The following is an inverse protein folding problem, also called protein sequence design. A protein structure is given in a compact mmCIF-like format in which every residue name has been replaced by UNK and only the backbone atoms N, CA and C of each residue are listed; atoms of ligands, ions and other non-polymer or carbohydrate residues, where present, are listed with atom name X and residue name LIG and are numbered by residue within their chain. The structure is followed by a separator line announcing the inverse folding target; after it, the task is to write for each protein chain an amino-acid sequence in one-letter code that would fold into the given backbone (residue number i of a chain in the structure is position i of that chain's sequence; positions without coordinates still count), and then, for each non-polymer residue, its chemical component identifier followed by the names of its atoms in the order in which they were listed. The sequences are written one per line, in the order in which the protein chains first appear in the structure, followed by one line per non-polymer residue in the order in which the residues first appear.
data_IF_346704197371
#
_entry.id   IF_346704197371
#
_cell.length_a   1.000
_cell.length_b   1.000
_cell.length_c   1.000
_cell.angle_alpha   90.00
_cell.angle_beta   90.00
_cell.angle_gamma   90.00
#
_symmetry.space_group_name_H-M   'P 1'
#
loop_
_entity.id
_entity.type
_entity.pdbx_description
1 polymer ?
#
# COMPACT_ATOMS: atom_id res chain seq x y z
N UNK A 1 -8.29 -24.49 20.37
CA UNK A 1 -7.55 -24.66 19.02
C UNK A 1 -8.44 -24.77 17.72
N UNK A 2 -9.06 -24.24 17.25
CA UNK A 2 -10.21 -24.16 16.07
C UNK A 2 -9.52 -22.49 15.33
N UNK A 3 -8.84 -23.01 14.32
CA UNK A 3 -8.52 -21.65 13.40
C UNK A 3 -9.47 -21.92 12.07
N UNK A 4 -10.36 -20.66 12.53
CA UNK A 4 -11.79 -20.84 11.50
C UNK A 4 -10.72 -20.76 9.87
N UNK A 5 -10.50 -21.26 8.82
CA UNK A 5 -9.86 -20.89 7.92
C UNK A 5 -10.91 -20.18 6.87
N UNK A 6 -10.66 -18.60 7.02
CA UNK A 6 -11.06 -17.65 6.26
C UNK A 6 -10.30 -18.17 4.60
N UNK A 7 -11.14 -18.37 3.87
CA UNK A 7 -11.26 -19.13 2.28
C UNK A 7 -11.52 -17.73 1.95
N UNK A 8 -10.14 -16.95 1.55
CA UNK A 8 -9.85 -15.78 1.13
C UNK A 8 -10.97 -15.93 -0.44
N UNK A 9 -11.23 -14.41 -0.12
CA UNK A 9 -12.35 -14.38 -1.83
C UNK A 9 -11.47 -13.95 -3.02
N UNK A 10 -10.72 -13.91 -3.18
CA UNK A 10 -9.68 -13.92 -4.67
C UNK A 10 -9.21 -15.31 -4.62
N UNK A 11 -9.32 -16.68 -4.14
CA UNK A 11 -9.30 -17.97 -4.01
C UNK A 11 -10.27 -18.61 -5.17
N UNK A 12 -11.32 -17.54 -5.73
CA UNK A 12 -12.46 -18.09 -6.63
C UNK A 12 -11.61 -17.20 -7.79
N UNK A 13 -11.20 -16.07 -8.19
CA UNK A 13 -10.95 -14.90 -9.29
C UNK A 13 -9.43 -15.59 -9.60
N UNK A 14 -9.33 -17.37 -10.08
CA UNK A 14 -8.22 -17.49 -10.84
C UNK A 14 -8.45 -17.66 -12.80
N UNK A 15 -9.25 -17.32 -12.96
CA UNK A 15 -9.80 -17.32 -13.90
C UNK A 15 -8.34 -16.29 -15.14
N UNK A 16 -8.48 -16.50 -16.12
CA UNK A 16 -7.14 -16.03 -16.99
C UNK A 16 -7.83 -14.77 -17.26
N UNK A 17 -9.39 -14.52 -17.87
CA UNK A 17 -9.38 -13.56 -18.20
C UNK A 17 -9.91 -12.43 -17.13
N UNK A 18 -9.52 -12.26 -15.61
CA UNK A 18 -9.35 -11.71 -14.58
C UNK A 18 -7.87 -11.52 -14.41
N UNK A 19 -6.78 -11.91 -15.02
CA UNK A 19 -5.80 -11.60 -14.45
C UNK A 19 -5.04 -10.18 -14.52
N UNK A 20 -5.34 -9.53 -15.71
CA UNK A 20 -5.30 -8.11 -16.75
C UNK A 20 -6.15 -6.85 -15.51
N UNK A 21 -7.11 -7.11 -14.73
CA UNK A 21 -7.78 -6.89 -13.99
C UNK A 21 -7.10 -6.59 -12.68
N UNK A 22 -7.01 -8.22 -12.23
CA UNK A 22 -5.84 -7.82 -11.14
C UNK A 22 -5.05 -6.92 -11.04
N UNK A 23 -3.67 -7.84 -12.23
CA UNK A 23 -2.84 -6.62 -12.10
C UNK A 23 -3.21 -5.24 -12.19
N UNK A 24 -4.05 -4.22 -13.06
CA UNK A 24 -4.49 -3.10 -12.86
C UNK A 24 -5.27 -2.58 -11.53
N UNK A 25 -5.76 -4.10 -10.93
CA UNK A 25 -5.73 -3.01 -9.54
C UNK A 25 -5.09 -3.07 -8.59
N UNK A 26 -3.63 -3.89 -8.71
CA UNK A 26 -2.83 -3.97 -7.67
C UNK A 26 -1.85 -2.76 -8.40
N UNK A 27 -1.93 -1.80 -9.28
CA UNK A 27 -0.96 -0.94 -9.94
C UNK A 27 -1.81 -0.20 -9.53
N UNK A 28 -3.04 0.22 -9.38
CA UNK A 28 -3.93 1.25 -8.81
C UNK A 28 -3.63 1.15 -7.13
N UNK A 29 -3.74 0.29 -6.75
CA UNK A 29 -3.63 0.17 -5.39
C UNK A 29 -2.01 0.84 -4.62
N UNK A 30 -0.94 -0.07 -5.40
CA UNK A 30 0.52 1.17 -5.29
C UNK A 30 0.43 2.33 -5.38
N UNK A 31 -0.52 2.85 -6.55
CA UNK A 31 -0.52 4.36 -6.41
C UNK A 31 -1.31 5.16 -5.58
N UNK A 32 -1.84 4.39 -5.16
CA UNK A 32 -2.79 5.39 -3.98
C UNK A 32 -2.09 5.41 -2.67
N UNK A 33 -0.96 4.05 -2.24
CA UNK A 33 -0.23 3.87 -1.41
C UNK A 33 0.50 5.63 -1.52
N UNK A 34 1.41 5.59 -2.88
CA UNK A 34 2.20 6.48 -3.40
C UNK A 34 1.56 8.38 -2.83
N UNK A 35 0.01 7.88 -3.50
CA UNK A 35 -0.57 9.45 -3.07
C UNK A 35 -0.97 9.98 -1.93
N UNK A 36 -1.24 8.56 -0.65
CA UNK A 36 -1.23 8.96 0.58
C UNK A 36 -0.25 9.66 0.69
N UNK A 37 1.58 8.84 0.47
CA UNK A 37 2.72 9.87 0.92
C UNK A 37 2.99 10.89 0.54
N UNK A 38 2.66 11.17 -0.72
CA UNK A 38 2.99 12.53 -1.51
C UNK A 38 2.32 13.52 -0.71
N UNK A 39 0.84 13.53 -0.42
CA UNK A 39 0.19 13.94 0.36
C UNK A 39 0.48 14.17 1.64
N UNK A 40 0.93 13.59 2.49
CA UNK A 40 1.11 13.53 3.94
C UNK A 40 2.07 14.48 3.82
N UNK A 41 3.85 14.24 2.87
CA UNK A 41 4.37 14.90 2.54
C UNK A 41 4.02 16.46 2.64
N UNK A 42 3.39 16.65 1.53
CA UNK A 42 2.94 17.96 0.93
C UNK A 42 1.97 18.67 2.68
N UNK A 43 1.42 18.51 3.22
CA UNK A 43 0.93 18.68 4.00
C UNK A 43 1.72 18.83 5.39
N UNK A 44 2.67 18.28 5.60
CA UNK A 44 4.07 17.99 6.61
C UNK A 44 4.43 19.74 5.87
N UNK A 45 4.98 20.22 4.80
CA UNK A 45 5.69 21.16 4.11
C UNK A 45 4.80 22.78 4.39
N UNK A 46 3.27 22.32 4.27
CA UNK A 46 2.42 23.65 4.91
C UNK A 46 2.32 23.97 6.24
N UNK A 47 2.55 22.78 6.84
CA UNK A 47 2.22 22.97 8.45
C UNK A 47 4.02 23.58 8.57
N UNK A 48 5.05 23.36 8.64
CA UNK A 48 6.33 23.85 8.32
C UNK A 48 6.01 25.40 8.12
N UNK A 49 5.78 25.86 7.12
CA UNK A 49 6.24 26.98 6.52
C UNK A 49 5.04 28.02 7.67
N UNK A 50 3.99 27.62 8.00
CA UNK A 50 2.96 28.14 9.02
C UNK A 50 3.76 28.06 9.85
N UNK A 51 4.46 27.23 10.73
CA UNK A 51 4.90 27.60 11.87
C UNK A 51 6.08 28.45 11.97
N UNK A 52 6.82 28.37 11.02
CA UNK A 52 8.32 29.29 10.83
C UNK A 52 7.65 30.78 10.81
N UNK A 53 6.49 30.86 10.01
CA UNK A 53 6.19 32.30 9.98
C UNK A 53 5.42 32.89 11.07
N UNK A 54 5.02 32.11 11.99
CA UNK A 54 4.34 31.99 13.31
C UNK A 54 5.76 32.53 14.23
N UNK A 55 6.84 31.59 14.07
CA UNK A 55 8.43 32.06 15.03
C UNK A 55 8.54 33.46 14.36
N UNK A 56 8.63 33.41 13.71
CA UNK A 56 9.23 35.15 12.71
C UNK A 56 8.41 36.11 13.00
N UNK A 57 6.88 36.17 13.14
CA UNK A 57 6.26 37.16 13.99
C UNK A 57 6.31 37.38 15.20
N UNK A 58 6.13 36.19 16.01
CA UNK A 58 6.42 36.48 17.62
C UNK A 58 7.78 36.71 18.07
N UNK A 59 8.60 36.85 17.30
CA UNK A 59 10.17 37.49 17.54
C UNK A 59 10.14 38.64 16.90
N UNK A 60 9.69 38.97 16.13
CA UNK A 60 9.60 40.42 15.77
C UNK A 60 8.89 41.09 17.24
N UNK A 61 7.84 40.70 17.26
CA UNK A 61 6.93 41.22 18.34
C UNK A 61 7.93 41.13 19.78
N UNK A 62 8.29 40.79 19.87
CA UNK A 62 9.16 40.57 21.30
C UNK A 62 9.75 41.46 20.69
N UNK A 63 10.80 41.80 19.79
CA UNK A 63 11.87 42.74 20.49
C UNK A 63 11.19 44.21 20.25
N UNK A 64 10.37 44.35 19.25
CA UNK A 64 9.46 45.70 19.57
C UNK A 64 8.87 45.93 21.17
N UNK A 65 8.54 45.12 21.77
CA UNK A 65 7.71 45.05 22.71
C UNK A 65 9.19 45.16 23.71
N UNK A 66 10.17 44.64 23.69
CA UNK A 66 11.41 45.46 24.65
C UNK A 66 12.05 46.42 24.45
N UNK A 67 11.55 46.97 23.08
CA UNK A 67 11.80 49.07 22.97
C UNK A 67 10.68 49.72 23.47
N UNK A 68 9.65 49.36 23.35
CA UNK A 68 8.12 49.81 24.52
C UNK A 68 7.99 49.75 25.67
N UNK A 69 8.86 48.66 26.58
CA UNK A 69 9.05 48.55 27.90
C UNK A 69 10.58 49.67 28.26
N UNK A 70 11.22 50.43 27.59
CA UNK A 70 12.22 51.00 28.17
C UNK A 70 11.23 52.49 27.98
N UNK A 71 10.23 52.93 27.29
CA UNK A 71 9.75 53.83 27.33
C UNK A 71 8.28 54.35 28.10
N UNK A 72 7.88 53.22 29.50
CA UNK A 72 7.36 52.84 30.18
C UNK A 72 7.21 53.80 31.77
N UNK A 73 6.25 54.35 31.64
CA UNK A 73 5.98 54.89 33.19
C UNK A 73 5.91 54.23 34.07
N UNK A 74 6.51 54.63 35.43
CA UNK A 74 6.21 53.85 36.25
C UNK A 74 4.82 53.29 37.14
N UNK A 75 4.14 53.23 36.20
CA UNK A 75 2.64 52.76 36.84
C UNK A 75 2.54 51.48 36.38
N UNK A 76 1.71 50.27 37.42
CA UNK A 76 1.55 48.76 36.99
C UNK A 76 0.45 48.80 36.36
N UNK A 77 1.10 47.62 35.43
CA UNK A 77 0.04 47.47 34.01
C UNK A 77 0.15 46.21 33.96
N UNK A 78 -1.16 45.25 33.90
CA UNK A 78 -1.05 43.90 33.60
C UNK A 78 -1.25 44.01 32.08
N UNK A 79 -1.61 44.47 30.95
CA UNK A 79 -1.87 44.95 29.44
C UNK A 79 -0.41 44.23 29.04
N UNK A 80 1.17 44.57 29.51
CA UNK A 80 2.26 43.93 29.03
C UNK A 80 2.62 42.43 29.37
N UNK A 81 1.53 42.07 30.37
CA UNK A 81 1.22 40.46 30.77
C UNK A 81 0.74 39.58 29.26
N UNK A 82 -0.75 40.43 29.75
CA UNK A 82 -1.30 40.09 29.04
C UNK A 82 -1.12 39.63 27.21
N UNK A 83 -0.04 40.95 27.02
CA UNK A 83 0.09 40.79 25.46
C UNK A 83 1.18 39.42 25.07
N UNK A 84 2.26 39.58 26.36
CA UNK A 84 3.38 38.50 26.69
C UNK A 84 2.91 36.91 26.56
N UNK A 85 1.79 36.93 27.35
CA UNK A 85 1.20 35.37 27.27
C UNK A 85 0.69 35.51 26.16
N UNK A 86 0.10 36.20 25.09
CA UNK A 86 -0.65 35.84 24.10
C UNK A 86 0.95 35.29 22.78
N UNK A 87 1.65 36.35 22.91
CA UNK A 87 3.27 36.05 22.55
C UNK A 87 3.53 34.15 22.82
N UNK A 88 3.59 33.96 23.98
CA UNK A 88 4.20 32.69 24.43
C UNK A 88 2.92 31.63 23.47
N UNK A 89 1.80 31.88 23.91
CA UNK A 89 0.48 31.27 23.27
C UNK A 89 0.94 31.08 21.56
N UNK A 90 1.09 31.46 20.94
CA UNK A 90 1.63 31.74 19.44
C UNK A 90 2.67 31.15 19.62
N UNK A 91 3.70 31.01 20.07
CA UNK A 91 5.16 30.52 20.03
C UNK A 91 4.91 28.95 20.42
N UNK A 92 4.20 28.57 21.66
CA UNK A 92 3.34 27.26 21.71
C UNK A 92 2.91 26.56 20.87
N UNK A 93 2.11 27.34 19.51
CA UNK A 93 1.21 26.58 18.75
C UNK A 93 2.06 26.52 17.38
N UNK A 94 3.38 27.43 17.27
CA UNK A 94 4.21 26.89 16.68
C UNK A 94 4.86 25.94 16.52
N UNK A 95 5.29 25.30 17.99
CA UNK A 95 6.14 24.76 18.33
C UNK A 95 5.07 23.56 18.31
N UNK A 96 4.37 23.47 18.89
CA UNK A 96 3.06 21.80 17.98
C UNK A 96 3.13 21.73 16.35
N UNK A 97 2.99 23.30 15.84
CA UNK A 97 2.66 22.72 14.45
C UNK A 97 4.02 21.93 13.63
N UNK A 98 5.09 22.45 14.26
CA UNK A 98 6.46 21.43 13.86
C UNK A 98 6.41 20.16 14.35
N UNK A 99 5.85 19.95 15.34
CA UNK A 99 5.67 18.98 16.02
C UNK A 99 4.71 17.77 14.96
N UNK A 100 3.75 18.26 14.61
CA UNK A 100 2.83 17.93 13.57
C UNK A 100 3.39 17.09 12.18
N UNK A 101 4.38 18.56 11.91
CA UNK A 101 5.04 18.82 10.36
C UNK A 101 5.79 17.52 10.68
N UNK A 102 7.14 17.54 11.79
CA UNK A 102 8.05 16.36 11.39
C UNK A 102 6.80 14.80 11.78
N UNK A 103 5.88 14.75 12.37
CA UNK A 103 5.56 13.42 12.64
C UNK A 103 4.89 12.84 11.15
N UNK A 104 4.02 14.15 10.59
CA UNK A 104 3.86 13.49 9.12
C UNK A 104 4.49 13.47 7.72
N UNK A 105 5.37 13.84 7.63
CA UNK A 105 6.77 13.73 7.10
C UNK A 105 7.41 12.88 7.61
N UNK A 106 8.15 11.86 8.82
CA UNK A 106 8.88 11.11 9.57
C UNK A 106 8.31 9.85 9.61
N UNK A 107 6.73 10.16 10.19
CA UNK A 107 6.52 8.66 10.87
C UNK A 107 5.15 8.19 9.77
N UNK A 108 4.73 9.10 8.89
CA UNK A 108 3.75 9.18 8.24
C UNK A 108 4.32 8.72 6.68
N UNK A 109 4.61 9.66 6.16
CA UNK A 109 4.80 9.74 4.45
C UNK A 109 6.20 8.96 4.07
N UNK A 110 7.40 8.64 4.98
CA UNK A 110 8.57 8.18 4.58
C UNK A 110 8.38 6.71 4.73
N UNK A 111 7.88 6.40 6.37
CA UNK A 111 7.77 4.76 6.47
C UNK A 111 6.50 4.28 5.86
N UNK A 112 5.52 5.00 5.37
CA UNK A 112 4.49 4.34 4.13
C UNK A 112 5.12 4.05 3.53
N UNK A 113 5.71 4.36 2.55
CA UNK A 113 6.39 3.88 1.33
C UNK A 113 7.76 2.71 1.35
N UNK A 114 8.29 3.06 2.74
CA UNK A 114 9.41 2.20 2.97
C UNK A 114 8.67 0.55 3.38
N UNK A 115 7.71 0.48 4.33
CA UNK A 115 6.94 -0.41 4.71
C UNK A 115 6.10 -1.37 3.70
N UNK A 116 5.73 -0.56 2.81
CA UNK A 116 5.01 -0.80 1.27
C UNK A 116 5.57 -1.29 0.35
N UNK A 117 7.10 -1.20 0.49
CA UNK A 117 8.29 -1.48 -0.45
C UNK A 117 8.25 -3.28 -0.66
N UNK A 118 8.36 -4.04 0.26
CA UNK A 118 8.46 -5.57 -0.19
C UNK A 118 7.20 -5.99 -0.59
N UNK A 119 6.17 -5.56 -0.55
CA UNK A 119 4.62 -6.26 -0.99
C UNK A 119 4.59 -5.73 -2.35
N UNK A 120 5.34 -4.19 -3.05
CA UNK A 120 5.07 -4.56 -4.63
C UNK A 120 6.24 -5.17 -4.76
N UNK A 121 7.59 -5.23 -4.03
CA UNK A 121 8.25 -6.45 -5.04
C UNK A 121 7.69 -7.73 -5.34
N UNK A 122 7.20 -7.93 -3.92
CA UNK A 122 6.31 -9.54 -3.47
C UNK A 122 4.94 -9.63 -4.79
N UNK A 123 4.35 -8.60 -5.11
CA UNK A 123 3.24 -8.38 -5.94
C UNK A 123 3.79 -8.77 -7.30
N UNK A 124 4.56 -8.59 -7.46
CA UNK A 124 5.47 -8.44 -8.70
C UNK A 124 5.92 -10.04 -9.07
N UNK A 125 6.49 -10.57 -8.03
CA UNK A 125 7.28 -11.78 -7.92
C UNK A 125 5.81 -12.95 -8.16
N UNK A 126 4.57 -12.78 -7.65
CA UNK A 126 3.51 -13.81 -7.60
C UNK A 126 2.87 -13.30 -8.93
N UNK A 127 3.19 -12.35 -10.32
CA UNK A 127 2.32 -12.30 -11.14
C UNK A 127 3.32 -12.93 -12.37
N UNK A 128 4.42 -12.63 -12.20
CA UNK A 128 5.76 -13.24 -12.65
C UNK A 128 5.31 -14.81 -13.02
N UNK A 129 5.24 -15.34 -11.82
CA UNK A 129 5.01 -16.62 -11.24
C UNK A 129 4.13 -17.27 -12.35
N UNK A 130 2.95 -16.74 -12.31
CA UNK A 130 1.35 -16.73 -12.76
C UNK A 130 1.89 -16.87 -14.39
N UNK A 131 2.54 -15.85 -15.06
CA UNK A 131 2.83 -16.12 -16.07
C UNK A 131 3.62 -16.67 -16.60
N UNK A 132 4.41 -17.38 -15.98
CA UNK A 132 5.37 -18.59 -16.03
C UNK A 132 4.58 -19.91 -16.65
N UNK A 133 3.85 -19.82 -14.99
CA UNK A 133 3.22 -21.26 -15.33
C UNK A 133 2.10 -21.17 -16.46
N UNK A 134 1.38 -20.11 -16.65
CA UNK A 134 0.59 -19.86 -17.90
C UNK A 134 1.41 -20.49 -19.18
N UNK A 135 2.89 -20.01 -19.20
CA UNK A 135 3.35 -20.51 -20.30
C UNK A 135 3.83 -21.92 -20.45
N UNK A 136 3.85 -22.62 -19.12
CA UNK A 136 4.21 -23.81 -19.35
C UNK A 136 3.06 -24.57 -19.54
N UNK A 137 2.05 -24.01 -19.23
CA UNK A 137 0.96 -24.66 -19.22
C UNK A 137 0.34 -24.91 -21.08
N UNK A 138 0.57 -23.27 -21.57
CA UNK A 138 0.32 -23.59 -23.20
C UNK A 138 0.97 -24.49 -23.65
N UNK A 139 2.64 -24.29 -23.63
CA UNK A 139 3.74 -24.92 -24.39
C UNK A 139 3.04 -26.59 -24.01
N UNK A 140 2.49 -27.41 -22.92
CA UNK A 140 2.26 -28.56 -22.72
C UNK A 140 0.51 -29.04 -23.59
N UNK A 141 -0.22 -27.87 -23.32
CA UNK A 141 -1.09 -28.05 -24.20
C UNK A 141 -1.14 -28.04 -25.95
N UNK A 142 -0.04 -27.42 -26.13
CA UNK A 142 0.70 -27.20 -27.54
C UNK A 142 1.61 -28.82 -28.18
N UNK A 143 2.13 -29.16 -27.13
CA UNK A 143 2.60 -30.53 -27.47
C UNK A 143 1.41 -31.80 -27.29
N UNK A 144 0.63 -31.75 -26.66
CA UNK A 144 -0.61 -32.15 -26.54
C UNK A 144 -1.32 -32.65 -27.92
N UNK A 145 -1.58 -31.10 -28.23
CA UNK A 145 -2.37 -30.96 -30.04
C UNK A 145 -1.78 -31.66 -30.61
N UNK A 146 -0.34 -31.48 -30.55
CA UNK A 146 0.66 -32.29 -32.06
C UNK A 146 0.33 -33.67 -31.71
N UNK A 147 0.87 -34.33 -31.03
CA UNK A 147 0.91 -35.57 -30.42
C UNK A 147 -0.62 -35.76 -30.94
N UNK A 148 -1.83 -35.47 -30.96
CA UNK A 148 -3.42 -35.63 -30.93
C UNK A 148 -2.93 -35.75 -32.92
N UNK A 149 -2.51 -35.08 -33.37
CA UNK A 149 -2.84 -34.76 -35.69
C UNK A 149 -2.19 -35.36 -35.68
N UNK A 150 -0.84 -35.83 -35.22
CA UNK A 150 0.15 -36.54 -35.47
C UNK A 150 -0.49 -38.30 -35.30
N UNK A 151 -1.10 -38.66 -34.14
CA UNK A 151 -1.99 -39.75 -34.09
C UNK A 151 -3.11 -40.25 -35.16
N UNK A 152 -4.09 -39.02 -35.28
CA UNK A 152 -4.84 -38.78 -35.86
C UNK A 152 -4.55 -39.59 -37.66
N UNK A 153 -3.21 -38.64 -38.14
CA UNK A 153 -2.78 -38.83 -38.91
C UNK A 153 -2.03 -40.55 -39.53
N UNK A 154 -1.61 -40.94 -38.28
CA UNK A 154 -0.99 -42.31 -38.85
C UNK A 154 -2.62 -43.36 -38.93
N UNK A 155 -3.55 -42.87 -38.17
CA UNK A 155 -4.81 -43.58 -38.11
C UNK A 155 -5.22 -43.42 -39.41
N UNK A 156 -5.02 -42.14 -40.53
CA UNK A 156 -5.77 -42.21 -41.17
C UNK A 156 -4.73 -42.59 -42.38
N UNK A 157 -3.26 -42.96 -42.38
CA UNK A 157 -2.74 -43.48 -43.15
C UNK A 157 -2.38 -45.06 -42.67
N UNK A 158 -2.58 -45.58 -42.06
CA UNK A 158 -3.05 -46.87 -41.93
C UNK A 158 -4.34 -47.28 -42.27
N UNK A 159 -5.60 -46.85 -41.75
CA UNK A 159 -7.03 -46.67 -42.59
C UNK A 159 -6.78 -47.09 -44.08
N UNK A 160 -6.01 -45.95 -44.76
CA UNK A 160 -5.55 -45.99 -46.28
C UNK A 160 -4.70 -46.80 -47.16
N UNK A 161 -3.79 -47.45 -46.40
CA UNK A 161 -3.04 -48.07 -46.96
C UNK A 161 -2.63 -48.83 -45.65
N UNK A 162 -3.09 -50.53 -45.28
CA UNK A 162 -2.78 -51.18 -44.28
C UNK A 162 -2.13 -52.20 -44.47
N UNK A 163 -0.31 -51.68 -43.48
CA UNK A 163 1.16 -52.65 -43.77
C UNK A 163 1.43 -52.83 -42.32
N UNK A 164 2.32 -53.87 -42.06
CA UNK A 164 2.55 -53.85 -40.89
C UNK A 164 3.51 -52.48 -40.40
N UNK A 165 4.09 -51.81 -41.11
CA UNK A 165 5.24 -50.36 -40.84
C UNK A 165 3.77 -49.36 -40.41
N UNK A 166 2.59 -49.42 -40.87
CA UNK A 166 1.82 -47.97 -40.93
C UNK A 166 0.69 -48.42 -39.41
N UNK A 167 1.05 -49.59 -39.14
CA UNK A 167 0.36 -50.58 -37.47
C UNK A 167 1.27 -50.14 -37.20
N UNK A 168 2.43 -50.16 -37.04
CA UNK A 168 3.37 -49.81 -35.90
C UNK A 168 3.70 -48.47 -35.86
N UNK A 169 3.53 -47.30 -36.47
CA UNK A 169 3.59 -46.04 -36.22
C UNK A 169 2.10 -45.34 -35.74
N UNK A 170 1.07 -46.31 -36.11
CA UNK A 170 -0.34 -45.69 -35.79
C UNK A 170 -0.33 -46.29 -34.12
N UNK A 171 0.54 -47.48 -33.88
CA UNK A 171 0.03 -47.70 -31.98
C UNK A 171 1.23 -46.87 -31.46
N UNK A 172 2.51 -46.25 -32.08
CA UNK A 172 3.36 -45.66 -31.49
C UNK A 172 2.81 -44.20 -31.29
N UNK A 173 1.92 -43.51 -32.26
CA UNK A 173 1.57 -42.19 -31.66
C UNK A 173 0.50 -42.48 -30.95
N UNK A 174 -0.33 -43.53 -31.02
CA UNK A 174 -1.55 -43.23 -30.04
C UNK A 174 -0.79 -43.31 -28.45
N UNK A 175 0.63 -44.40 -27.84
CA UNK A 175 0.90 -44.61 -27.23
C UNK A 175 1.94 -43.16 -26.86
N UNK A 176 2.33 -42.31 -27.25
CA UNK A 176 2.35 -40.90 -27.50
C UNK A 176 1.72 -40.33 -27.03
N UNK A 177 0.49 -39.99 -27.74
CA UNK A 177 -0.22 -39.57 -27.82
C UNK A 177 -1.16 -39.62 -26.12
N UNK A 178 -1.86 -40.94 -25.61
CA UNK A 178 -1.77 -40.93 -24.55
C UNK A 178 -1.13 -40.42 -23.26
N UNK A 179 0.17 -40.84 -23.62
CA UNK A 179 0.92 -40.70 -22.27
C UNK A 179 1.20 -38.79 -22.24
N UNK A 180 0.95 -38.43 -23.24
CA UNK A 180 1.34 -37.00 -23.38
C UNK A 180 -0.27 -36.35 -22.50
N UNK A 181 -1.64 -36.96 -22.64
CA UNK A 181 -2.58 -36.80 -22.53
C UNK A 181 -2.57 -36.56 -20.89
N UNK A 182 -2.12 -37.91 -20.20
CA UNK A 182 -2.07 -38.12 -19.05
C UNK A 182 -1.11 -36.76 -18.23
N UNK A 183 -0.04 -36.51 -19.04
CA UNK A 183 0.96 -35.39 -18.33
C UNK A 183 -0.14 -34.19 -18.56
N UNK A 184 -0.80 -33.84 -19.52
CA UNK A 184 -1.39 -32.96 -19.84
C UNK A 184 -2.17 -32.22 -18.62
N UNK A 185 -3.11 -33.70 -18.38
CA UNK A 185 -4.10 -33.56 -17.67
C UNK A 185 -3.31 -33.23 -15.94
N UNK A 186 -2.49 -34.24 -15.64
CA UNK A 186 -2.07 -33.65 -14.15
C UNK A 186 -1.78 -32.40 -14.15
N UNK A 187 -1.01 -31.69 -15.35
CA UNK A 187 -0.40 -31.12 -15.18
C UNK A 187 -1.26 -29.58 -15.22
N UNK A 188 -2.61 -29.76 -15.70
CA UNK A 188 -3.48 -29.18 -15.37
C UNK A 188 -4.35 -29.05 -13.82
N UNK A 189 -4.52 -30.05 -13.37
CA UNK A 189 -5.12 -30.39 -12.00
C UNK A 189 -4.12 -30.06 -11.08
N UNK A 190 -2.82 -30.22 -11.16
CA UNK A 190 -2.04 -29.19 -10.24
C UNK A 190 -2.12 -27.83 -10.01
N UNK A 191 -1.79 -27.14 -11.35
CA UNK A 191 -2.03 -25.66 -11.53
C UNK A 191 -3.09 -25.51 -11.02
N UNK A 192 -3.88 -25.55 -12.10
CA UNK A 192 -5.61 -25.24 -11.18
C UNK A 192 -6.00 -24.82 -9.66
N UNK A 193 -5.68 -26.63 -8.88
CA UNK A 193 -6.56 -27.06 -8.32
C UNK A 193 -5.19 -26.72 -6.93
N UNK A 194 -4.19 -26.33 -7.28
CA UNK A 194 -3.20 -26.27 -6.12
C UNK A 194 -2.37 -24.79 -5.86
N UNK A 195 -1.81 -25.01 -7.46
CA UNK A 195 -0.69 -23.53 -7.26
C UNK A 195 -1.27 -22.48 -7.85
N UNK A 196 -2.72 -22.24 -8.59
CA UNK A 196 -3.00 -21.34 -8.62
C UNK A 196 -4.00 -20.56 -7.58
N UNK A 197 -4.34 -21.27 -7.06
CA UNK A 197 -5.13 -20.68 -5.57
C UNK A 197 -4.25 -20.50 -4.17
N UNK A 198 -2.91 -20.78 -4.58
CA UNK A 198 -1.72 -20.26 -3.64
C UNK A 198 -1.35 -19.08 -3.87
N UNK A 199 -1.00 -18.72 -5.13
CA UNK A 199 -0.61 -17.53 -5.80
C UNK A 199 -1.66 -16.48 -5.41
N UNK A 200 -3.45 -16.94 -5.35
CA UNK A 200 -4.18 -15.76 -5.90
C UNK A 200 -4.34 -15.53 -4.03
N UNK A 201 -3.71 -16.25 -3.03
CA UNK A 201 -4.20 -16.34 -1.77
C UNK A 201 -2.53 -15.71 -1.15
N UNK A 202 -1.51 -15.07 -1.56
CA UNK A 202 -0.12 -14.60 -1.44
C UNK A 202 -0.94 -12.99 -1.80
N UNK A 203 -1.30 -12.82 -3.29
CA UNK A 203 -2.18 -11.86 -3.58
C UNK A 203 -2.86 -10.88 -2.79
N UNK A 204 -3.96 -11.99 -1.86
CA UNK A 204 -5.09 -11.55 -0.45
C UNK A 204 -4.23 -10.96 0.37
N UNK A 205 -2.92 -11.98 0.75
CA UNK A 205 -2.30 -11.55 2.04
C UNK A 205 -1.58 -10.05 1.93
N UNK A 206 -1.17 -10.36 0.46
CA UNK A 206 -0.66 -8.69 -0.12
C UNK A 206 -1.38 -7.60 0.28
N UNK A 207 -2.82 -8.01 -0.27
CA UNK A 207 -3.56 -6.60 -0.36
C UNK A 207 -4.52 -6.35 1.42
N UNK A 208 -4.31 -7.14 2.22
CA UNK A 208 -4.88 -6.92 3.82
C UNK A 208 -3.66 -6.55 4.11
N UNK A 209 -2.37 -6.59 4.02
CA UNK A 209 -1.48 -6.03 4.78
C UNK A 209 -1.03 -4.44 4.40
N UNK A 210 -0.72 -4.36 2.80
CA UNK A 210 -1.33 -3.09 2.59
C UNK A 210 -2.38 -1.83 3.23
N UNK A 211 -3.72 -2.80 3.46
CA UNK A 211 -4.84 -2.26 3.93
C UNK A 211 -4.29 -1.67 5.48
N UNK A 212 -3.61 -2.34 6.27
CA UNK A 212 -3.15 -2.38 7.18
C UNK A 212 -2.58 -1.26 7.31
N UNK A 213 -0.89 -1.27 6.94
CA UNK A 213 -0.33 -0.24 6.87
C UNK A 213 -0.76 1.12 6.29
N UNK A 214 -1.61 1.61 5.22
CA UNK A 214 -2.09 2.59 5.17
C UNK A 214 -3.38 3.15 5.95
N UNK A 215 -4.02 2.55 7.06
CA UNK A 215 -4.67 2.56 7.90
C UNK A 215 -3.87 2.93 8.88
N UNK A 216 -3.10 1.95 9.50
CA UNK A 216 -1.82 2.80 10.45
C UNK A 216 -1.46 4.14 9.86
N UNK A 217 -1.11 4.37 8.94
CA UNK A 217 -0.36 5.62 8.58
C UNK A 217 -1.31 6.91 8.17
N UNK A 218 -2.60 6.63 8.26
CA UNK A 218 -3.77 7.42 8.28
C UNK A 218 -4.19 8.03 9.41
N UNK A 219 -4.45 6.90 9.77
CA UNK A 219 -4.23 6.99 11.76
C UNK A 219 -3.48 7.62 12.51
N UNK A 220 -2.43 7.14 12.63
CA UNK A 220 -1.18 8.20 13.17
C UNK A 220 -1.14 9.56 12.72
N UNK A 221 -1.03 10.25 11.06
CA UNK A 221 -1.05 11.24 10.71
C UNK A 221 -2.36 12.00 11.46
N UNK A 222 -3.74 11.27 11.71
CA UNK A 222 -4.88 12.51 11.99
C UNK A 222 -4.85 12.49 13.51
N UNK A 223 -4.22 11.30 14.38
CA UNK A 223 -3.65 11.37 15.82
C UNK A 223 -2.79 12.63 15.84
N UNK A 224 -1.85 13.08 15.27
CA UNK A 224 -0.95 13.79 15.28
C UNK A 224 -1.43 14.77 14.98
N UNK A 225 -2.84 15.30 14.12
CA UNK A 225 -2.99 16.84 14.04
C UNK A 225 -4.37 17.31 15.11
N UNK A 226 -4.81 15.64 15.59
CA UNK A 226 -5.75 15.85 16.92
C UNK A 226 -5.19 16.48 18.03
N UNK A 227 -4.06 16.36 18.50
CA UNK A 227 -3.25 16.20 19.27
C UNK A 227 -3.03 17.76 19.74
N UNK A 228 -2.33 18.14 18.53
CA UNK A 228 -2.55 19.81 18.51
C UNK A 228 -3.91 20.54 19.02
N UNK A 229 -4.69 20.29 18.12
CA UNK A 229 -5.99 20.43 18.60
C UNK A 229 -6.64 20.81 19.92
N UNK A 230 -5.80 20.06 20.81
CA UNK A 230 -6.12 19.66 22.30
C UNK A 230 -5.13 20.71 22.77
N UNK A 231 -3.91 20.83 22.91
CA UNK A 231 -3.77 21.92 23.09
C UNK A 231 -3.67 23.10 23.57
N UNK A 232 -4.31 23.84 22.21
CA UNK A 232 -5.37 25.32 22.20
C UNK A 232 -5.72 25.07 23.65
N UNK A 233 -6.83 24.30 23.89
CA UNK A 233 -8.16 24.17 24.34
C UNK A 233 -7.72 23.72 26.08
N UNK A 234 -6.63 23.52 26.71
CA UNK A 234 -6.21 23.68 27.76
C UNK A 234 -5.70 24.87 28.08
N UNK A 235 -4.99 25.54 27.57
CA UNK A 235 -3.65 26.58 28.09
C UNK A 235 -4.74 27.47 28.00
N UNK A 236 -6.00 27.67 27.21
CA UNK A 236 -6.51 28.97 27.60
C UNK A 236 -7.50 29.32 28.94
N UNK A 237 -7.82 27.52 29.25
CA UNK A 237 -8.41 27.79 30.82
C UNK A 237 -7.49 27.67 31.95
N UNK A 238 -6.52 27.97 31.72
CA UNK A 238 -5.25 27.75 32.61
C UNK A 238 -4.52 28.82 33.06
N UNK A 239 -5.40 30.48 32.34
CA UNK A 239 -5.31 31.94 33.03
C UNK A 239 -5.89 31.85 34.43
N UNK A 240 -5.26 32.36 35.55
CA UNK A 240 -5.84 32.12 37.16
C UNK A 240 -6.52 34.12 36.46
N UNK A 241 -8.13 34.40 37.31
CA UNK A 241 -8.42 35.46 36.90
C UNK A 241 -7.66 36.16 38.62
N UNK A 242 -6.42 36.76 38.52
CA UNK A 242 -6.31 37.25 39.60
C UNK A 242 -6.57 38.70 38.81
N UNK A 243 -7.78 39.41 39.16
CA UNK A 243 -8.02 40.74 39.25
C UNK A 243 -8.68 40.71 40.82
N UNK A 244 -8.11 42.05 41.31
CA UNK A 244 -8.96 42.63 42.47
C UNK A 244 -8.20 42.37 43.88
N UNK A 245 -7.08 43.57 44.51
CA UNK A 245 -7.12 44.64 45.34
C UNK A 245 -6.60 45.53 44.68
N UNK A 246 -7.45 46.80 45.10
CA UNK A 246 -6.43 48.42 45.38
C UNK A 246 -5.21 48.18 46.13
#
# INVERSE_FOLDING_TARGET
MSTSGGGGVLKDLGHPGLNEALKSHNGVTFKLVKTVSDFSETLAQLYEQHAEALQVLVSNYRKRNSELRKERPACQSNLFAAWETLLQEIEADSQATIDVASTLSRQVARPLLERSFYRKVQSRKVFTHRESFDTIISKTEEKLSKCRIEYKQCYIAHRQSPTQHTLTQYIDSHNAYVQQLHATNAMLEAYHCETLPQLMQELEEIYNDLCNIVSEAVLQGAEAIAAKKGIFRVVLIATPSSAHKC
#
